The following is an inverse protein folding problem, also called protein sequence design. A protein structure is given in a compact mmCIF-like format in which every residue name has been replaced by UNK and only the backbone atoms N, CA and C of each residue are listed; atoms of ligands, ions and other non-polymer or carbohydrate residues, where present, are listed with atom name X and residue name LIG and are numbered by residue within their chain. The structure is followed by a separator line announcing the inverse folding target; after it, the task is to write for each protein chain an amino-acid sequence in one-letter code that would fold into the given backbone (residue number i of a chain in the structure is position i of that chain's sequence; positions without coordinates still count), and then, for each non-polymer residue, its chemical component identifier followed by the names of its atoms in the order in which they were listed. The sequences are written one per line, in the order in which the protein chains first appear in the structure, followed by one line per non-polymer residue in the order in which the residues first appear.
data_IF_762682350388
#
_entry.id   IF_762682350388
#
_cell.length_a   1.000
_cell.length_b   1.000
_cell.length_c   1.000
_cell.angle_alpha   90.00
_cell.angle_beta   90.00
_cell.angle_gamma   90.00
#
_symmetry.space_group_name_H-M   'P 1'
#
loop_
_entity.id
_entity.type
_entity.pdbx_description
1 polymer ?
#
# COMPACT_ATOMS: atom_id res chain seq x y z
N UNK A 1 -13.02 -4.80 6.97
CA UNK A 1 -14.41 -3.84 6.74
C UNK A 1 -14.55 -4.35 5.35
N UNK A 2 -13.82 -4.74 4.35
CA UNK A 2 -14.16 -5.75 3.25
C UNK A 2 -14.86 -6.68 3.82
N UNK A 3 -14.15 -7.33 4.59
CA UNK A 3 -15.13 -8.79 5.12
C UNK A 3 -16.48 -8.69 5.25
N UNK A 4 -16.56 -7.79 5.96
CA UNK A 4 -17.91 -7.37 6.22
C UNK A 4 -18.78 -6.86 5.81
N UNK A 5 -18.35 -6.13 4.93
CA UNK A 5 -19.23 -5.21 3.35
C UNK A 5 -19.81 -6.06 2.52
N UNK A 6 -18.91 -7.35 2.38
CA UNK A 6 -19.00 -8.69 1.74
C UNK A 6 -20.80 -9.36 2.55
N UNK A 7 -20.03 -9.29 3.60
CA UNK A 7 -21.15 -10.22 4.05
C UNK A 7 -22.52 -9.51 4.55
N UNK A 8 -22.81 -8.18 4.74
CA UNK A 8 -23.64 -7.04 4.61
C UNK A 8 -24.06 -7.08 3.01
N UNK A 9 -23.61 -7.35 2.20
CA UNK A 9 -23.95 -7.43 0.53
C UNK A 9 -24.94 -8.70 0.24
N UNK A 10 -24.11 -9.36 0.58
CA UNK A 10 -24.93 -11.06 0.54
C UNK A 10 -25.56 -11.20 1.30
N UNK A 11 -26.26 -10.80 2.71
CA UNK A 11 -27.40 -11.22 3.25
C UNK A 11 -28.09 -10.07 2.21
N UNK A 12 -27.95 -8.68 2.23
CA UNK A 12 -28.89 -7.80 1.39
C UNK A 12 -29.33 -8.78 0.25
N UNK A 13 -28.74 -9.06 -0.34
CA UNK A 13 -29.34 -10.47 -1.94
C UNK A 13 -29.96 -11.38 -1.53
N UNK A 14 -29.75 -11.66 -0.32
CA UNK A 14 -30.55 -13.23 0.10
C UNK A 14 -31.54 -12.68 0.46
N UNK A 15 -31.74 -12.07 1.60
CA UNK A 15 -33.10 -11.40 2.11
C UNK A 15 -34.02 -10.56 0.62
N UNK A 16 -33.56 -10.46 -0.16
CA UNK A 16 -34.08 -9.93 -1.89
C UNK A 16 -35.12 -10.98 -2.17
N UNK A 17 -34.01 -12.04 -2.53
CA UNK A 17 -34.42 -13.08 -2.92
C UNK A 17 -35.91 -13.62 -2.19
N UNK A 18 -35.59 -13.58 -0.76
CA UNK A 18 -36.82 -13.98 0.24
C UNK A 18 -38.10 -13.77 -0.14
N UNK A 19 -37.57 -12.23 -0.31
CA UNK A 19 -39.03 -11.34 -0.34
C UNK A 19 -39.57 -11.13 -1.72
N UNK A 20 -38.81 -11.50 -2.75
CA UNK A 20 -39.46 -11.47 -4.18
C UNK A 20 -40.02 -12.88 -4.44
N UNK A 21 -39.43 -14.19 -3.91
CA UNK A 21 -40.17 -15.10 -3.86
C UNK A 21 -41.59 -15.31 -2.86
N UNK A 22 -42.05 -14.29 -1.68
CA UNK A 22 -42.54 -14.24 -0.91
C UNK A 22 -44.19 -13.15 -1.12
N UNK A 23 -43.73 -12.53 -2.41
CA UNK A 23 -44.20 -12.10 -3.40
C UNK A 23 -45.16 -12.30 -4.47
N UNK A 24 -44.59 -13.80 -4.82
CA UNK A 24 -44.73 -14.68 -5.95
C UNK A 24 -45.34 -15.54 -5.21
N UNK A 25 -45.87 -15.69 -4.04
CA UNK A 25 -46.65 -16.42 -3.47
C UNK A 25 -47.75 -15.56 -2.57
N UNK A 26 -48.22 -14.71 -2.81
CA UNK A 26 -49.43 -13.48 -2.06
C UNK A 26 -50.42 -13.20 -2.81
N UNK A 27 -51.50 -12.93 -2.96
CA UNK A 27 -52.51 -12.81 -3.37
C UNK A 27 -52.63 -11.11 -3.46
N UNK A 28 -53.70 -10.26 -4.53
CA UNK A 28 -53.65 -9.63 -4.84
C UNK A 28 -53.88 -8.38 -3.82
N UNK A 29 -54.24 -8.62 -2.87
CA UNK A 29 -54.64 -7.74 -1.76
C UNK A 29 -53.75 -7.16 -1.27
N UNK A 30 -52.19 -7.90 -1.12
CA UNK A 30 -51.02 -7.16 -0.04
C UNK A 30 -50.48 -6.68 -1.09
N UNK A 31 -50.50 -6.14 -2.35
CA UNK A 31 -49.53 -5.89 -3.24
C UNK A 31 -49.20 -3.70 -3.37
N UNK A 32 -50.49 -3.17 -2.42
CA UNK A 32 -50.40 -2.11 -2.26
C UNK A 32 -49.20 -1.72 -0.96
N UNK A 33 -49.71 -2.15 0.00
CA UNK A 33 -47.62 -2.17 1.33
C UNK A 33 -46.74 -2.58 0.51
N UNK A 34 -47.10 -3.57 -0.29
CA UNK A 34 -45.82 -4.42 -0.73
C UNK A 34 -44.68 -3.06 -2.04
N UNK A 35 -45.98 -2.39 -2.65
CA UNK A 35 -45.07 -1.63 -4.11
C UNK A 35 -44.33 -0.46 -2.87
N UNK A 36 -44.88 0.23 -1.59
CA UNK A 36 -44.38 0.98 -0.64
C UNK A 36 -42.93 0.07 -0.76
N UNK A 37 -42.67 -0.61 -0.01
CA UNK A 37 -41.70 -1.31 0.73
C UNK A 37 -40.63 -1.64 -0.17
N UNK A 38 -41.20 -1.89 -1.66
CA UNK A 38 -40.04 -2.67 -2.51
C UNK A 38 -39.97 -1.27 -3.24
N UNK A 39 -40.37 -0.25 -3.62
CA UNK A 39 -39.57 1.70 -3.65
C UNK A 39 -38.25 1.55 -2.86
N UNK A 40 -38.80 1.20 -1.20
CA UNK A 40 -37.60 1.50 -0.45
C UNK A 40 -36.64 0.65 -0.31
N UNK A 41 -37.10 -0.32 -0.60
CA UNK A 41 -35.96 -1.77 -1.05
C UNK A 41 -35.10 -1.51 -2.27
N UNK A 42 -35.67 -1.14 -3.41
CA UNK A 42 -35.03 -0.76 -3.99
C UNK A 42 -33.89 0.58 -4.28
N UNK A 43 -34.42 1.66 -3.37
CA UNK A 43 -33.61 2.63 -3.06
C UNK A 43 -32.73 1.94 -2.10
N UNK A 44 -32.67 1.62 -1.37
CA UNK A 44 -31.41 0.90 -0.35
C UNK A 44 -30.49 0.01 -1.39
N UNK A 45 -31.33 -0.73 -2.07
CA UNK A 45 -29.85 -1.47 -3.43
C UNK A 45 -29.04 -0.25 -3.88
N UNK A 46 -29.49 1.04 -4.38
CA UNK A 46 -28.82 1.78 -5.73
C UNK A 46 -28.48 2.56 -4.27
N UNK A 47 -28.24 2.65 -3.07
CA UNK A 47 -27.61 3.57 -1.98
C UNK A 47 -26.21 2.70 -1.41
N UNK A 48 -26.90 1.45 -1.53
CA UNK A 48 -25.83 -0.02 -1.46
C UNK A 48 -24.14 -0.21 -2.66
N UNK A 49 -25.07 0.04 -3.47
CA UNK A 49 -24.33 0.18 -4.86
C UNK A 49 -23.17 1.32 -5.43
N UNK A 50 -23.66 2.14 -5.15
CA UNK A 50 -23.08 3.98 -4.78
C UNK A 50 -22.09 4.02 -3.54
N UNK A 51 -22.47 3.09 -2.56
CA UNK A 51 -21.35 3.14 -1.29
C UNK A 51 -20.52 2.03 -2.06
N UNK A 52 -20.53 1.23 -2.59
CA UNK A 52 -20.06 0.08 -3.16
C UNK A 52 -18.66 0.70 -3.92
N UNK A 53 -18.65 1.99 -4.51
CA UNK A 53 -17.70 2.85 -5.64
C UNK A 53 -16.43 3.20 -4.26
N UNK A 54 -17.24 3.74 -3.42
CA UNK A 54 -16.52 4.49 -1.96
C UNK A 54 -15.86 3.43 -1.27
N UNK A 55 -16.37 2.07 -0.83
CA UNK A 55 -15.93 1.34 0.15
C UNK A 55 -14.93 0.85 -0.59
N UNK A 56 -15.00 0.44 -1.80
CA UNK A 56 -13.95 -0.49 -3.10
C UNK A 56 -13.58 0.44 -4.04
N UNK A 57 -12.54 1.09 -3.37
CA UNK A 57 -11.90 1.87 -4.67
C UNK A 57 -11.45 0.53 -5.34
N UNK A 58 -11.15 0.09 -6.30
CA UNK A 58 -11.00 -0.90 -7.18
C UNK A 58 -8.94 -0.95 -6.59
N UNK A 59 -8.82 -2.12 -6.06
CA UNK A 59 -7.34 -1.92 -5.71
C UNK A 59 -6.41 -1.54 -6.79
N UNK A 60 -5.80 -0.92 -6.84
CA UNK A 60 -4.93 -0.96 -7.70
C UNK A 60 -3.89 -2.00 -7.29
N UNK A 61 -3.47 -2.59 -8.79
CA UNK A 61 -2.56 -3.87 -8.26
C UNK A 61 -1.42 -3.32 -9.00
N UNK A 62 -0.72 -3.11 -7.51
CA UNK A 62 0.66 -2.60 -7.75
C UNK A 62 1.48 -3.55 -8.16
N UNK A 63 2.28 -2.57 -9.10
CA UNK A 63 3.10 -3.71 -10.37
C UNK A 63 4.30 -2.81 -9.65
N UNK A 64 5.98 -3.76 -9.61
CA UNK A 64 6.90 -3.53 -9.68
C UNK A 64 8.13 -4.04 -11.03
N UNK A 65 9.06 -3.21 -11.52
CA UNK A 65 9.65 -3.66 -12.36
C UNK A 65 10.93 -4.41 -11.59
N UNK A 66 10.69 -4.39 -10.55
CA UNK A 66 12.53 -5.59 -9.66
C UNK A 66 11.72 -6.33 -9.40
N UNK A 67 11.68 -7.57 -10.32
CA UNK A 67 11.25 -9.09 -10.27
C UNK A 67 12.36 -10.15 -9.02
N UNK A 68 13.11 -9.38 -8.72
CA UNK A 68 14.21 -10.14 -8.05
C UNK A 68 13.95 -10.59 -6.49
N UNK A 69 14.00 -11.61 -5.96
CA UNK A 69 13.51 -12.33 -4.89
C UNK A 69 14.41 -11.33 -3.41
N UNK A 70 15.17 -10.96 -3.59
CA UNK A 70 15.90 -9.98 -2.90
C UNK A 70 15.37 -8.52 -2.62
N UNK A 71 14.99 -8.20 -3.60
CA UNK A 71 13.65 -7.01 -3.28
C UNK A 71 12.57 -7.17 -3.26
N UNK A 72 11.76 -8.05 -3.29
CA UNK A 72 10.70 -8.69 -2.95
C UNK A 72 10.63 -8.92 -1.17
N UNK A 73 11.58 -9.60 -0.67
CA UNK A 73 11.78 -9.60 0.33
C UNK A 73 12.07 -8.71 1.09
N UNK A 74 13.07 -7.11 0.81
CA UNK A 74 13.41 -6.31 1.17
C UNK A 74 12.13 -5.45 1.44
N UNK A 75 11.26 -5.17 0.32
CA UNK A 75 10.09 -4.65 0.18
C UNK A 75 9.05 -4.96 1.12
N UNK A 76 8.42 -6.40 1.45
CA UNK A 76 7.85 -6.94 2.18
C UNK A 76 8.31 -6.48 4.09
N UNK A 77 10.03 -6.54 3.79
CA UNK A 77 10.25 -6.23 5.28
C UNK A 77 10.39 -4.63 5.56
N UNK A 78 10.65 -4.06 4.76
CA UNK A 78 9.97 -2.57 4.88
C UNK A 78 8.90 -2.15 5.37
N UNK A 79 7.83 -2.50 4.87
CA UNK A 79 6.65 -2.60 4.83
C UNK A 79 6.30 -2.77 6.19
N UNK A 80 6.42 -4.18 7.02
CA UNK A 80 6.13 -4.62 8.32
C UNK A 80 7.24 -3.82 8.93
N UNK A 81 8.14 -3.27 8.56
CA UNK A 81 9.20 -2.07 9.41
C UNK A 81 8.09 -0.64 9.59
N UNK A 82 7.65 0.06 8.81
CA UNK A 82 6.50 0.81 8.46
C UNK A 82 5.25 0.08 9.68
N UNK A 83 4.67 -0.68 9.20
CA UNK A 83 3.38 -1.15 10.56
C UNK A 83 3.75 -1.01 12.00
N UNK A 84 4.82 -1.45 11.75
CA UNK A 84 5.36 -2.08 13.30
C UNK A 84 6.00 -0.95 14.46
N UNK A 85 6.84 -0.12 13.59
CA UNK A 85 7.50 0.82 14.26
C UNK A 85 6.51 2.51 14.41
N UNK A 86 5.96 2.88 13.31
CA UNK A 86 5.32 4.04 12.98
C UNK A 86 3.89 3.84 12.77
N UNK A 87 3.24 2.30 13.30
CA UNK A 87 1.81 2.43 12.37
C UNK A 87 0.67 2.67 11.46
N UNK A 88 2.06 2.54 10.57
CA UNK A 88 1.83 3.07 8.75
C UNK A 88 1.26 1.55 8.32
N UNK A 89 0.05 1.70 7.89
CA UNK A 89 -0.49 0.73 6.87
C UNK A 89 -0.23 1.62 5.35
N UNK A 90 0.14 0.94 5.04
CA UNK A 90 0.29 1.61 2.63
C UNK A 90 -0.88 1.45 2.09
N UNK A 91 -1.19 2.31 1.66
CA UNK A 91 -2.66 1.96 0.51
C UNK A 91 -1.20 1.73 -0.48
N UNK A 92 -2.38 1.12 -1.35
CA UNK A 92 -1.85 0.53 -2.85
C UNK A 92 -1.22 1.46 -4.06
N UNK A 93 -2.20 2.92 -3.70
CA UNK A 93 -1.86 3.81 -4.36
C UNK A 93 -0.14 4.37 -4.11
N UNK A 94 -0.08 4.50 -2.79
CA UNK A 94 1.31 5.08 -2.19
C UNK A 94 1.76 3.99 -2.21
N UNK A 95 1.74 2.74 -2.18
CA UNK A 95 2.78 1.71 -2.54
C UNK A 95 3.28 1.72 -3.69
N UNK A 96 2.20 1.95 -4.67
CA UNK A 96 2.77 2.04 -6.19
C UNK A 96 3.96 3.66 -6.77
N UNK A 97 3.47 5.07 -5.72
CA UNK A 97 3.82 5.94 -6.29
C UNK A 97 5.54 5.96 -5.39
N UNK A 98 5.17 5.30 -4.31
CA UNK A 98 6.86 4.39 -3.48
C UNK A 98 7.66 3.75 -4.52
N UNK A 99 7.00 3.01 -5.31
CA UNK A 99 7.76 2.27 -6.08
C UNK A 99 8.48 2.57 -6.98
N UNK A 100 7.28 3.72 -7.51
CA UNK A 100 8.19 4.69 -8.96
C UNK A 100 9.08 5.25 -8.50
N UNK A 101 8.91 6.08 -7.70
CA UNK A 101 10.23 6.70 -7.03
C UNK A 101 11.25 6.18 -6.67
N UNK A 102 10.98 5.30 -6.10
CA UNK A 102 12.36 4.31 -6.08
C UNK A 102 13.10 3.36 -6.95
N UNK A 103 12.07 3.12 -8.29
CA UNK A 103 12.40 3.25 -9.64
C UNK A 103 13.34 4.50 -10.05
N UNK A 104 12.84 5.68 -9.78
CA UNK A 104 13.29 6.96 -10.32
C UNK A 104 15.00 7.03 -9.84
N UNK A 105 14.93 6.84 -8.56
CA UNK A 105 15.91 7.02 -7.77
C UNK A 105 17.43 6.15 -7.98
N UNK A 106 16.40 4.66 -8.13
CA UNK A 106 18.05 4.13 -8.34
C UNK A 106 18.27 3.64 -9.17
N UNK A 107 17.49 4.64 -10.86
CA UNK A 107 17.84 4.51 -12.20
C UNK A 107 17.89 2.94 -12.60
N UNK A 108 16.61 2.01 -11.95
CA UNK A 108 16.06 1.04 -12.37
C UNK A 108 16.88 -0.19 -11.87
N UNK A 109 18.34 0.39 -11.18
CA UNK A 109 18.75 -0.94 -10.41
C UNK A 109 18.76 -1.54 -8.97
N UNK A 110 18.33 -3.08 -9.16
CA UNK A 110 17.72 -3.07 -7.82
C UNK A 110 18.74 -3.45 -6.63
N UNK A 111 19.64 -3.20 -7.03
CA UNK A 111 20.33 -3.30 -5.87
C UNK A 111 20.63 -2.00 -5.32
N UNK A 112 20.85 -0.51 -5.74
CA UNK A 112 20.16 0.62 -5.27
C UNK A 112 19.37 0.69 -4.45
N UNK A 113 17.96 -0.27 -5.17
CA UNK A 113 16.75 0.30 -4.36
C UNK A 113 16.94 -0.63 -3.28
N UNK A 114 17.40 -1.66 -3.04
CA UNK A 114 17.59 -2.75 -1.78
C UNK A 114 18.35 -1.74 -0.56
N UNK A 115 19.56 -1.05 -1.24
CA UNK A 115 20.25 -0.65 -0.01
C UNK A 115 19.59 0.82 0.19
N UNK A 116 18.60 1.80 -0.39
CA UNK A 116 17.83 2.91 -0.06
C UNK A 116 16.80 2.54 0.85
N UNK A 117 16.25 1.33 0.85
CA UNK A 117 15.28 1.15 1.50
C UNK A 117 15.71 0.64 3.04
N UNK A 118 17.26 -0.11 2.70
CA UNK A 118 17.79 -0.48 4.27
C UNK A 118 18.53 0.49 4.88
N UNK A 119 18.76 1.76 3.91
CA UNK A 119 19.40 2.87 4.55
C UNK A 119 18.32 3.21 5.15
N UNK A 120 16.91 3.94 5.05
CA UNK A 120 16.16 4.24 5.04
C UNK A 120 15.58 4.02 6.24
N UNK A 121 15.33 2.66 6.72
CA UNK A 121 15.09 1.97 7.90
C UNK A 121 16.34 1.67 9.12
N UNK A 122 17.67 1.57 8.50
CA UNK A 122 18.28 2.20 9.63
C UNK A 122 18.63 4.03 10.66
N UNK A 123 17.83 4.81 9.62
CA UNK A 123 17.89 5.92 10.00
C UNK A 123 16.17 6.02 10.36
N UNK A 124 15.68 4.93 10.59
CA UNK A 124 14.32 5.16 11.06
C UNK A 124 13.22 6.09 10.13
N UNK A 125 13.98 6.47 9.14
CA UNK A 125 12.44 7.08 8.11
C UNK A 125 11.13 6.57 7.79
N UNK A 126 10.38 7.58 7.95
CA UNK A 126 9.07 7.29 7.42
C UNK A 126 8.65 7.01 6.07
N UNK A 127 9.92 7.43 4.87
CA UNK A 127 9.50 7.35 3.60
C UNK A 127 10.93 7.11 3.22
N UNK A 128 11.04 6.23 2.05
CA UNK A 128 12.45 5.61 1.32
C UNK A 128 13.04 7.22 0.49
N UNK A 129 14.65 7.27 1.02
CA UNK A 129 15.25 8.16 0.66
C UNK A 129 16.59 7.82 0.11
N UNK A 130 17.33 8.04 -0.98
CA UNK A 130 18.43 7.29 -1.39
C UNK A 130 19.85 7.26 -0.48
N UNK A 131 20.59 6.14 -0.78
CA UNK A 131 21.69 6.48 0.36
C UNK A 131 22.70 7.40 -0.17
N UNK A 132 23.08 8.29 0.19
CA UNK A 132 24.18 9.26 -0.09
C UNK A 132 25.45 8.22 -0.25
N UNK A 133 25.84 8.69 -2.15
CA UNK A 133 27.18 7.86 -2.32
C UNK A 133 28.22 8.64 -1.78
N UNK A 134 29.07 7.85 -1.16
CA UNK A 134 30.05 7.68 0.01
C UNK A 134 31.36 8.54 -1.06
N UNK A 135 31.55 9.54 -0.94
CA UNK A 135 32.23 10.71 -1.16
C UNK A 135 33.79 10.14 -0.97
N UNK A 136 34.44 9.05 -1.54
CA UNK A 136 35.74 8.98 -1.49
C UNK A 136 36.71 9.89 -1.17
N UNK A 137 37.00 10.14 0.46
CA UNK A 137 37.70 10.73 0.70
C UNK A 137 39.65 10.84 -0.46
N UNK A 138 39.84 11.88 -0.24
CA UNK A 138 41.06 11.91 -0.90
C UNK A 138 42.03 11.73 -0.46
N UNK A 139 42.65 10.43 -0.45
CA UNK A 139 43.49 9.48 -0.39
C UNK A 139 44.67 10.40 0.11
N UNK A 140 44.53 10.83 1.28
CA UNK A 140 46.10 11.39 1.61
C UNK A 140 47.28 10.90 1.33
N UNK A 141 47.76 11.53 0.53
CA UNK A 141 49.37 11.16 0.06
C UNK A 141 50.26 11.46 1.26
N UNK A 142 50.06 10.64 2.16
CA UNK A 142 51.16 10.72 3.42
C UNK A 142 52.79 10.83 2.77
N UNK A 143 52.82 12.03 2.61
CA UNK A 143 54.04 12.15 2.48
C UNK A 143 55.10 11.96 3.54
N UNK A 144 55.74 11.12 3.59
CA UNK A 144 56.86 10.91 4.72
C UNK A 144 57.68 12.13 4.45
N UNK A 145 57.37 13.09 5.69
CA UNK A 145 58.07 14.11 5.57
C UNK A 145 59.08 14.08 6.63
N UNK A 146 60.72 13.20 6.17
CA UNK A 146 61.43 12.78 7.29
C UNK A 146 61.94 14.39 8.14
N UNK A 147 61.58 13.36 9.44
CA UNK A 147 62.54 14.76 10.32
C UNK A 147 63.70 14.16 11.29
N UNK A 148 64.91 15.65 9.77
CA UNK A 148 65.40 15.55 10.61
C UNK A 148 65.51 16.59 11.95
N UNK A 149 66.19 15.70 12.90
CA UNK A 149 66.87 16.39 13.92
C UNK A 149 68.12 17.44 13.80
N UNK A 150 67.55 18.31 13.96
CA UNK A 150 69.05 19.88 14.01
C UNK A 150 69.21 19.70 15.65
N UNK A 151 69.54 18.75 16.47
CA UNK A 151 70.43 19.01 17.24
C UNK A 151 71.62 18.11 17.73
N UNK A 152 72.83 18.01 16.90
CA UNK A 152 73.78 18.25 17.30
C UNK A 152 74.60 18.84 16.28
N UNK A 153 75.29 20.01 17.37
CA UNK A 153 76.37 20.96 17.18
C UNK A 153 76.79 21.75 18.77
#
# INVERSE_FOLDING_TARGET
MKQHWEQICETIQTSDQELEAFIAVQAPGTINKLSKFLRNWNKLKSQLNEIDVFITPKPLKVQSEFTGEDFANTWDFWKNYLRAQHGIVLSPYVEQIALEELQSDSNCDPQKAIESIRYSIFKMYRSIYPRPEMKEEPKEQVTSTQFKSSWEG
#
